data_IF_517587490633
#
_entry.id   IF_517587490633
#
_cell.length_a   1.000
_cell.length_b   1.000
_cell.length_c   1.000
_cell.angle_alpha   90.00
_cell.angle_beta   90.00
_cell.angle_gamma   90.00
#
_symmetry.space_group_name_H-M   'P 1'
#
loop_
_entity.id
_entity.type
_entity.pdbx_description
1 polymer ?
#
# COMPACT_ATOMS: atom_id res chain seq x y z
N UNK A 1 -14.55 26.37 48.86
CA UNK A 1 -13.06 25.21 48.19
C UNK A 1 -11.80 26.65 48.29
N UNK A 2 -11.33 26.01 49.08
CA UNK A 2 -9.56 27.03 48.96
C UNK A 2 -8.74 26.98 47.82
N UNK A 3 -8.36 28.06 47.52
CA UNK A 3 -7.36 27.46 46.71
C UNK A 3 -6.51 26.75 46.03
N UNK A 4 -5.93 26.07 47.42
CA UNK A 4 -5.21 25.02 47.76
C UNK A 4 -5.94 23.89 47.01
N UNK A 5 -7.08 23.72 47.82
CA UNK A 5 -8.07 22.59 46.81
C UNK A 5 -8.71 22.77 44.98
N UNK A 6 -8.54 23.95 44.90
CA UNK A 6 -8.49 24.45 43.75
C UNK A 6 -7.17 23.74 42.59
N UNK A 7 -5.91 24.43 43.59
CA UNK A 7 -5.14 23.68 42.25
C UNK A 7 -4.90 21.99 42.31
N UNK A 8 -4.97 21.52 43.90
CA UNK A 8 -5.00 19.87 44.02
C UNK A 8 -5.97 19.33 42.69
N UNK A 9 -7.36 20.27 42.57
CA UNK A 9 -8.19 19.55 41.93
C UNK A 9 -7.93 19.32 40.54
N UNK A 10 -7.50 20.52 40.00
CA UNK A 10 -6.63 20.88 38.47
C UNK A 10 -5.35 19.92 38.64
N UNK A 11 -4.29 19.79 39.65
CA UNK A 11 -3.80 18.57 39.32
C UNK A 11 -3.84 17.53 38.75
N UNK A 12 -5.22 16.58 39.77
CA UNK A 12 -5.58 15.72 39.50
C UNK A 12 -6.03 15.31 38.51
N UNK A 13 -7.12 16.33 37.75
CA UNK A 13 -7.85 16.64 36.22
C UNK A 13 -6.31 16.10 35.00
N UNK A 14 -5.13 16.52 35.31
CA UNK A 14 -4.09 16.69 34.25
C UNK A 14 -3.41 15.45 34.96
N UNK A 15 -3.36 14.71 35.98
CA UNK A 15 -2.77 13.59 35.89
C UNK A 15 -3.92 12.55 35.25
N UNK A 16 -4.97 12.64 35.34
CA UNK A 16 -6.10 11.86 35.33
C UNK A 16 -6.02 11.55 33.07
N UNK A 17 -6.07 12.78 32.67
CA UNK A 17 -6.01 13.08 31.05
C UNK A 17 -4.54 12.66 30.94
N UNK A 18 -3.32 12.81 31.29
CA UNK A 18 -2.54 11.94 31.47
C UNK A 18 -2.09 10.10 31.29
N UNK A 19 -2.48 9.48 31.94
CA UNK A 19 -2.76 8.43 32.58
C UNK A 19 -3.53 7.94 31.93
N UNK A 20 -4.96 8.52 30.98
CA UNK A 20 -5.90 8.19 29.90
C UNK A 20 -4.85 8.69 28.89
N UNK A 21 -4.16 9.71 28.24
CA UNK A 21 -3.31 9.48 27.02
C UNK A 21 -2.69 7.79 26.53
N UNK A 22 -1.75 7.88 28.22
CA UNK A 22 -1.03 6.46 27.96
C UNK A 22 -1.89 5.60 27.51
N UNK A 23 -2.38 5.15 28.03
CA UNK A 23 -3.58 3.87 28.11
C UNK A 23 -4.18 4.14 26.75
N UNK A 24 -4.60 5.19 26.23
CA UNK A 24 -4.92 5.15 24.89
C UNK A 24 -3.81 4.68 24.21
N UNK A 25 -2.78 5.42 24.50
CA UNK A 25 -1.60 5.01 23.31
C UNK A 25 -1.19 3.36 23.14
N UNK A 26 -1.11 2.83 24.26
CA UNK A 26 -0.79 1.68 24.42
C UNK A 26 -1.97 0.56 23.83
N UNK A 27 -2.93 0.48 24.00
CA UNK A 27 -4.07 0.34 23.33
C UNK A 27 -4.27 0.63 21.80
N UNK A 28 -4.06 1.56 21.41
CA UNK A 28 -4.24 1.90 20.15
C UNK A 28 -3.06 1.26 19.00
N UNK A 29 -1.73 1.27 19.65
CA UNK A 29 -0.51 0.31 18.46
C UNK A 29 -1.24 -0.93 18.60
N UNK A 30 -1.76 -1.66 19.67
CA UNK A 30 -1.98 -3.03 19.39
C UNK A 30 -2.90 -3.46 18.68
N UNK A 31 -3.87 -2.44 18.74
CA UNK A 31 -5.25 -2.55 17.54
C UNK A 31 -5.16 -2.73 16.04
N UNK A 32 -3.51 -1.77 16.06
CA UNK A 32 -3.09 -1.89 14.41
C UNK A 32 -2.85 -2.80 13.65
N UNK A 33 -1.90 -3.71 14.83
CA UNK A 33 -1.44 -4.56 13.94
C UNK A 33 -1.68 -5.40 13.78
N UNK A 34 -2.57 -6.06 15.09
CA UNK A 34 -3.76 -7.75 15.11
C UNK A 34 -4.92 -7.27 13.86
N UNK A 35 -5.38 -5.48 13.27
CA UNK A 35 -6.08 -5.69 12.51
C UNK A 35 -6.21 -6.51 10.79
N UNK A 36 -4.76 -6.53 10.63
CA UNK A 36 -4.45 -7.54 9.62
C UNK A 36 -4.08 -8.67 9.75
N UNK A 37 -4.43 -9.29 11.35
CA UNK A 37 -4.22 -11.05 11.79
C UNK A 37 -5.55 -11.66 11.46
N UNK A 38 -5.49 -12.88 10.77
CA UNK A 38 -6.99 -13.89 11.01
C UNK A 38 -8.37 -13.55 9.95
N UNK A 39 -7.28 -11.71 8.48
CA UNK A 39 -8.50 -12.19 7.88
C UNK A 39 -8.69 -13.20 6.69
N UNK A 40 -9.93 -13.54 6.77
CA UNK A 40 -10.40 -15.10 6.20
C UNK A 40 -10.40 -14.61 5.03
N UNK A 41 -9.32 -15.39 3.92
CA UNK A 41 -9.73 -15.50 2.31
C UNK A 41 -11.02 -15.77 2.05
N UNK A 42 -11.61 -15.16 0.53
CA UNK A 42 -12.87 -16.08 0.73
C UNK A 42 -12.84 -17.06 -0.31
N UNK A 43 -13.28 -18.18 0.02
CA UNK A 43 -13.19 -19.47 -0.98
C UNK A 43 -13.40 -19.46 -2.16
N UNK A 44 -13.82 -18.37 -2.56
CA UNK A 44 -14.64 -18.17 -4.10
C UNK A 44 -13.88 -17.52 -5.29
N UNK A 45 -13.08 -16.81 -4.41
CA UNK A 45 -11.61 -15.51 -5.09
C UNK A 45 -10.77 -16.75 -5.36
N UNK A 46 -9.92 -17.15 -6.70
CA UNK A 46 -8.75 -17.87 -6.86
C UNK A 46 -7.41 -16.71 -6.56
N UNK A 47 -7.53 -16.68 -5.62
CA UNK A 47 -6.19 -15.40 -5.71
C UNK A 47 -5.18 -16.25 -5.66
N UNK A 48 -3.86 -15.56 -6.57
CA UNK A 48 -2.97 -15.80 -6.60
C UNK A 48 -1.79 -15.48 -5.66
N UNK A 49 -0.45 -16.33 -5.37
CA UNK A 49 0.62 -15.01 -4.70
C UNK A 49 1.26 -14.48 -5.54
N UNK A 50 2.02 -13.46 -5.28
CA UNK A 50 2.84 -13.00 -6.09
C UNK A 50 4.11 -13.90 -6.21
N UNK A 51 4.54 -13.85 -7.63
CA UNK A 51 6.24 -14.50 -7.50
C UNK A 51 7.27 -14.32 -6.91
N UNK A 52 7.96 -14.70 -5.73
CA UNK A 52 8.39 -14.13 -4.87
C UNK A 52 9.72 -13.41 -5.62
N UNK A 53 10.47 -13.90 -6.55
CA UNK A 53 11.53 -13.89 -6.62
C UNK A 53 11.90 -13.92 -8.78
N UNK A 54 12.26 -12.76 -9.19
CA UNK A 54 12.84 -13.25 -10.87
C UNK A 54 13.78 -13.78 -10.78
N UNK A 55 14.45 -14.48 -11.99
CA UNK A 55 15.72 -14.88 -12.53
C UNK A 55 15.91 -13.68 -13.30
N UNK A 56 17.08 -13.45 -13.76
CA UNK A 56 17.69 -12.02 -14.41
C UNK A 56 16.97 -12.31 -15.50
N UNK A 57 17.28 -13.53 -16.16
CA UNK A 57 15.98 -14.10 -17.73
C UNK A 57 15.02 -13.57 -17.78
N UNK A 58 14.10 -13.49 -16.68
CA UNK A 58 12.57 -13.31 -16.47
C UNK A 58 12.44 -11.68 -16.67
N UNK A 59 13.62 -11.33 -15.85
CA UNK A 59 13.94 -9.66 -16.02
C UNK A 59 14.09 -9.20 -17.31
N UNK A 60 14.65 -9.63 -17.96
CA UNK A 60 15.01 -9.23 -19.17
C UNK A 60 13.64 -9.26 -20.28
N UNK A 61 13.03 -10.79 -20.09
CA UNK A 61 11.89 -10.76 -20.77
C UNK A 61 10.80 -9.74 -20.22
N UNK A 62 10.41 -9.28 -19.15
CA UNK A 62 9.55 -8.70 -18.81
C UNK A 62 9.81 -6.90 -19.61
N UNK A 63 10.75 -6.68 -19.86
CA UNK A 63 11.22 -5.18 -20.41
C UNK A 63 11.04 -5.38 -21.81
N UNK A 64 11.06 -7.00 -22.61
CA UNK A 64 10.80 -7.07 -24.25
C UNK A 64 9.04 -7.52 -24.16
N UNK A 65 8.25 -7.42 -23.06
CA UNK A 65 6.81 -7.90 -23.29
C UNK A 65 6.13 -7.12 -24.02
N UNK A 66 5.30 -7.13 -24.92
CA UNK A 66 4.71 -6.23 -25.53
C UNK A 66 3.46 -6.46 -25.50
N UNK A 67 2.72 -5.61 -24.82
CA UNK A 67 1.04 -5.44 -23.90
C UNK A 67 0.72 -4.64 -24.63
N UNK A 68 -0.38 -4.57 -24.68
CA UNK A 68 -1.48 -3.51 -25.65
C UNK A 68 -2.93 -3.57 -24.79
N UNK A 69 -2.75 -3.74 -23.27
CA UNK A 69 -3.50 -3.04 -22.75
C UNK A 69 -2.45 -2.52 -21.37
N UNK A 70 -3.39 -2.09 -20.37
CA UNK A 70 -2.76 -1.24 -19.13
C UNK A 70 -2.60 -2.61 -18.25
N UNK A 71 -1.46 -2.75 -17.88
CA UNK A 71 -0.76 -3.82 -17.14
C UNK A 71 -0.38 -4.14 -15.86
N UNK A 72 -0.23 -4.28 -14.81
CA UNK A 72 0.31 -4.63 -13.37
C UNK A 72 0.69 -6.23 -13.19
N UNK A 73 1.92 -6.10 -12.87
CA UNK A 73 2.71 -7.13 -12.27
C UNK A 73 3.29 -6.69 -11.08
N UNK A 74 3.44 -7.92 -9.64
CA UNK A 74 3.96 -7.27 -8.71
C UNK A 74 4.72 -9.19 -8.32
N UNK A 75 5.70 -8.45 -8.03
CA UNK A 75 6.83 -9.99 -7.50
C UNK A 75 7.47 -9.13 -6.03
N UNK A 76 7.19 -9.85 -5.13
CA UNK A 76 7.72 -9.92 -4.10
C UNK A 76 7.14 -10.55 -2.97
N UNK A 77 7.41 -10.62 -1.69
CA UNK A 77 6.68 -10.77 -0.41
C UNK A 77 7.12 -10.10 0.58
N UNK A 78 6.26 -10.35 1.90
CA UNK A 78 6.70 -9.49 3.32
C UNK A 78 8.03 -9.60 3.51
N UNK A 79 8.64 -10.14 3.32
CA UNK A 79 10.13 -10.06 3.49
C UNK A 79 11.00 -9.63 2.61
N UNK A 80 10.99 -9.37 1.42
CA UNK A 80 11.86 -8.71 0.72
C UNK A 80 11.01 -7.64 -0.01
N UNK A 81 9.90 -7.25 0.31
CA UNK A 81 9.33 -5.96 -0.21
C UNK A 81 8.95 -6.68 -1.66
N UNK A 82 7.60 -5.97 -2.69
CA UNK A 82 7.56 -5.50 -3.16
C UNK A 82 7.81 -4.88 -4.55
N UNK A 83 7.98 -5.49 -5.80
CA UNK A 83 8.62 -4.87 -6.94
C UNK A 83 7.36 -5.00 -7.91
N UNK A 84 6.91 -3.53 -8.26
CA UNK A 84 6.06 -3.17 -9.42
C UNK A 84 6.70 -2.73 -10.64
N UNK A 85 6.06 -3.67 -11.51
CA UNK A 85 6.31 -3.70 -13.38
C UNK A 85 4.54 -3.09 -13.71
N UNK A 86 4.91 -1.65 -14.24
CA UNK A 86 3.79 -1.15 -14.55
C UNK A 86 3.52 -1.03 -15.96
N UNK A 87 2.52 -1.29 -16.79
CA UNK A 87 2.73 -0.98 -18.23
C UNK A 87 1.49 0.06 -18.56
N UNK A 88 1.84 0.99 -18.91
CA UNK A 88 1.10 2.58 -19.55
C UNK A 88 1.54 2.89 -20.58
N UNK A 89 0.18 3.47 -21.27
CA UNK A 89 0.12 4.33 -22.78
C UNK A 89 0.40 5.61 -22.47
N UNK A 90 1.77 6.31 -22.49
CA UNK A 90 1.58 7.18 -21.65
C UNK A 90 0.67 8.85 -22.87
N UNK A 91 -0.39 8.78 -22.60
CA UNK A 91 -1.12 9.91 -23.81
C UNK A 91 -1.23 11.15 -23.55
N UNK A 92 -0.71 11.26 -21.96
CA UNK A 92 -0.92 12.60 -21.35
C UNK A 92 0.50 12.93 -19.95
N UNK A 93 0.61 13.91 -20.08
CA UNK A 93 1.91 14.09 -19.07
C UNK A 93 1.05 14.24 -17.34
N UNK A 94 1.81 13.99 -16.54
CA UNK A 94 1.84 13.12 -15.09
C UNK A 94 2.23 12.57 -14.70
N UNK A 95 1.89 11.87 -13.55
CA UNK A 95 2.28 10.66 -12.99
C UNK A 95 1.86 9.45 -12.63
N UNK A 96 2.34 8.57 -12.75
CA UNK A 96 1.52 6.87 -11.96
C UNK A 96 2.21 6.45 -10.50
N UNK A 97 1.51 5.72 -10.28
CA UNK A 97 2.08 5.44 -9.34
C UNK A 97 1.02 4.01 -8.35
N UNK A 98 0.58 2.88 -7.64
CA UNK A 98 0.52 2.18 -7.06
C UNK A 98 -0.21 2.87 -5.69
N UNK A 99 -1.79 1.93 -5.33
CA UNK A 99 -2.79 2.21 -4.41
C UNK A 99 -2.82 0.63 -4.19
N UNK A 100 -3.06 0.39 -3.14
CA UNK A 100 -2.95 -1.06 -2.37
C UNK A 100 -4.37 -0.94 -1.56
N UNK A 101 -5.06 -2.14 -1.28
CA UNK A 101 -5.79 -2.21 -0.50
C UNK A 101 -6.32 -3.40 -0.02
N UNK A 102 -6.44 -3.57 1.16
CA UNK A 102 -6.91 -4.61 1.86
C UNK A 102 -8.08 -5.16 1.40
N UNK A 103 -8.75 -6.37 0.50
CA UNK A 103 -10.00 -6.22 -0.25
C UNK A 103 -11.60 -6.63 0.40
N UNK A 104 -11.01 -7.31 1.75
CA UNK A 104 -12.51 -7.45 2.41
C UNK A 104 -13.41 -6.42 3.07
N UNK A 105 -12.42 -5.26 3.45
CA UNK A 105 -12.96 -4.07 4.33
C UNK A 105 -12.42 -3.03 3.35
N UNK A 106 -11.70 -2.83 2.11
CA UNK A 106 -11.24 -1.45 1.45
C UNK A 106 -10.67 -0.47 2.26
N UNK A 107 -9.54 -1.36 3.00
CA UNK A 107 -8.51 -0.32 3.86
C UNK A 107 -7.34 -0.42 3.09
N UNK A 108 -7.15 1.17 2.59
CA UNK A 108 -5.79 1.31 1.90
C UNK A 108 -4.97 1.17 2.61
N UNK A 109 -3.87 0.54 2.69
CA UNK A 109 -2.54 0.10 2.57
C UNK A 109 -1.55 1.06 2.56
N UNK A 110 -0.71 1.41 3.19
CA UNK A 110 0.52 1.38 3.50
C UNK A 110 1.20 3.12 2.01
N UNK A 111 -0.28 3.90 2.26
CA UNK A 111 -0.90 4.98 1.79
C UNK A 111 0.28 5.41 0.70
N UNK A 112 1.32 6.34 1.95
CA UNK A 112 2.60 6.94 1.58
C UNK A 112 3.47 6.32 0.98
N UNK A 113 3.76 5.41 1.45
CA UNK A 113 5.12 3.91 0.54
C UNK A 113 4.11 4.15 -0.41
N UNK A 114 3.40 3.44 -0.80
CA UNK A 114 2.88 3.15 -2.02
C UNK A 114 3.03 3.99 -3.29
N UNK A 115 2.33 5.87 -2.56
CA UNK A 115 1.93 6.78 -3.47
C UNK A 115 3.32 7.41 -3.69
N UNK A 116 4.58 7.34 -3.07
CA UNK A 116 5.57 8.40 -3.51
C UNK A 116 6.81 6.85 -4.14
N UNK A 117 6.72 5.81 -3.41
CA UNK A 117 8.02 4.97 -3.75
C UNK A 117 7.79 4.38 -5.33
N UNK A 118 6.74 3.88 -5.48
CA UNK A 118 6.12 3.57 -7.12
C UNK A 118 6.28 5.00 -7.76
N UNK A 119 6.42 5.84 -7.66
CA UNK A 119 5.77 7.03 -8.09
C UNK A 119 6.36 7.08 -9.10
N UNK A 120 5.92 7.46 -10.63
CA UNK A 120 6.78 7.56 -12.00
C UNK A 120 6.24 8.98 -12.45
N UNK A 121 7.13 9.28 -13.02
CA UNK A 121 6.77 11.00 -13.65
C UNK A 121 6.64 10.96 -15.23
N UNK A 122 5.63 10.93 -15.84
CA UNK A 122 5.53 10.72 -17.17
C UNK A 122 5.83 12.47 -18.24
N UNK A 123 7.18 12.90 -18.51
CA UNK A 123 7.69 13.42 -19.16
C UNK A 123 7.36 13.77 -20.56
N UNK A 124 7.54 12.21 -21.33
CA UNK A 124 7.28 11.70 -22.60
C UNK A 124 6.19 11.43 -23.23
N UNK A 125 5.06 11.60 -24.32
CA UNK A 125 4.37 10.86 -24.73
C UNK A 125 4.83 9.87 -25.42
N UNK A 126 3.80 8.51 -25.77
CA UNK A 126 3.83 7.27 -26.62
C UNK A 126 2.57 6.77 -27.21
N UNK A 127 2.44 6.35 -28.60
CA UNK A 127 1.60 5.83 -29.07
C UNK A 127 1.95 4.12 -28.26
N UNK A 128 2.54 4.14 -28.06
CA UNK A 128 3.14 2.79 -27.04
C UNK A 128 3.14 2.38 -25.90
N UNK A 129 2.85 1.40 -25.35
CA UNK A 129 2.84 1.36 -23.73
C UNK A 129 4.36 0.58 -23.48
N UNK A 130 4.85 2.01 -22.23
CA UNK A 130 5.70 1.72 -22.16
C UNK A 130 5.78 1.12 -20.35
N UNK A 131 6.98 -0.01 -19.84
CA UNK A 131 7.04 -0.24 -18.88
C UNK A 131 7.50 1.33 -17.46
N UNK A 132 7.14 0.55 -16.71
CA UNK A 132 7.44 1.52 -15.24
C UNK A 132 7.83 0.63 -14.28
N UNK A 133 8.80 1.47 -13.35
CA UNK A 133 9.34 0.15 -12.50
C UNK A 133 9.05 1.14 -10.82
N UNK A 134 8.92 0.48 -9.31
CA UNK A 134 8.72 0.76 -8.40
C UNK A 134 8.93 -0.33 -7.38
N UNK A 135 9.53 0.00 -6.22
CA UNK A 135 9.52 -0.82 -4.89
C UNK A 135 9.06 -0.48 -3.68
N UNK A 136 8.54 -1.14 -2.90
CA UNK A 136 8.23 -0.68 -1.81
C UNK A 136 7.50 -1.99 -0.51
N UNK A 137 7.60 -2.12 0.38
CA UNK A 137 6.98 -2.93 1.46
C UNK A 137 5.83 -2.48 1.71
N UNK A 138 4.74 -3.49 1.73
CA UNK A 138 3.60 -3.16 2.61
C UNK A 138 3.54 -3.51 4.54
N UNK A 139 3.51 -1.91 4.89
CA UNK A 139 3.60 -2.48 6.72
C UNK A 139 2.41 -3.20 7.23
N UNK A 140 1.35 -3.41 6.69
CA UNK A 140 -0.06 -3.69 7.28
C UNK A 140 0.21 -5.47 7.27
N UNK A 141 0.77 -6.14 8.12
CA UNK A 141 -0.16 -7.30 8.62
C UNK A 141 2.00 -7.90 8.95
N UNK A 142 2.10 -9.48 8.78
CA UNK A 142 3.61 -9.79 9.65
C UNK A 142 3.43 -10.84 8.12
N UNK A 143 5.11 -11.30 8.57
CA UNK A 143 5.19 -12.67 7.54
C UNK A 143 4.35 -13.88 7.71
N UNK A 144 4.20 -14.77 6.62
CA UNK A 144 3.19 -15.46 6.45
C UNK A 144 1.55 -15.55 6.78
N UNK A 145 1.20 -14.67 7.69
CA UNK A 145 0.21 -13.64 7.44
C UNK A 145 -0.64 -13.29 6.06
N UNK A 146 -1.51 -14.36 5.74
CA UNK A 146 -1.89 -14.20 4.19
C UNK A 146 -3.18 -13.11 4.30
N UNK A 147 -3.48 -12.11 3.72
CA UNK A 147 -4.65 -11.27 3.03
C UNK A 147 -4.90 -11.27 1.76
N UNK A 148 -5.62 -10.88 1.38
CA UNK A 148 -6.54 -10.59 0.19
C UNK A 148 -5.97 -8.58 -0.09
N UNK A 149 -5.63 -8.43 -1.14
CA UNK A 149 -5.10 -7.37 -1.53
C UNK A 149 -5.40 -6.91 -2.91
N UNK A 150 -5.93 -5.94 -3.20
CA UNK A 150 -6.52 -5.48 -4.58
C UNK A 150 -5.00 -4.32 -4.51
N UNK A 151 -4.02 -4.71 -5.82
CA UNK A 151 -2.95 -3.85 -6.30
C UNK A 151 -3.81 -2.53 -7.25
N UNK A 152 -3.63 -1.64 -7.45
CA UNK A 152 -4.55 -0.83 -8.15
C UNK A 152 -3.57 0.39 -9.29
N UNK A 153 -3.18 0.63 -10.74
CA UNK A 153 -2.32 1.57 -11.02
C UNK A 153 -3.33 2.43 -11.05
N UNK A 154 -2.92 3.61 -10.83
CA UNK A 154 -3.25 5.12 -11.03
C UNK A 154 -2.93 6.00 -11.68
N UNK A 155 -3.42 7.15 -12.05
CA UNK A 155 -2.74 8.18 -13.07
C UNK A 155 -2.91 9.47 -12.42
N UNK A 156 -2.36 10.05 -11.92
CA UNK A 156 -2.17 11.56 -11.85
C UNK A 156 -1.91 12.72 -13.28
N UNK A 157 -3.33 13.64 -13.66
CA UNK A 157 -2.49 14.46 -14.54
C UNK A 157 -2.22 15.54 -14.61
N UNK A 158 -0.68 16.39 -14.83
CA UNK A 158 -0.31 17.20 -14.75
C UNK A 158 -0.79 18.67 -14.87
N UNK A 159 -1.96 18.93 -16.09
CA UNK A 159 -2.50 19.38 -16.29
C UNK A 159 -4.12 20.07 -15.49
N UNK A 160 -4.63 18.94 -15.03
CA UNK A 160 -5.65 19.09 -14.72
C UNK A 160 -5.93 18.61 -13.19
N UNK A 161 -4.78 17.83 -12.77
CA UNK A 161 -4.46 17.43 -11.10
C UNK A 161 -5.70 16.21 -11.05
N UNK A 162 -6.58 15.75 -11.75
CA UNK A 162 -7.58 14.38 -11.41
C UNK A 162 -6.88 13.18 -11.68
N UNK A 163 -6.89 12.29 -10.98
CA UNK A 163 -6.72 11.36 -10.72
C UNK A 163 -7.90 10.43 -11.09
N UNK A 164 -7.29 8.81 -11.72
CA UNK A 164 -8.31 7.97 -12.51
C UNK A 164 -7.42 6.75 -12.28
N UNK A 165 -7.62 5.31 -11.90
CA UNK A 165 -7.71 4.60 -11.94
C UNK A 165 -7.63 3.80 -13.56
N UNK A 166 -6.28 3.21 -13.22
CA UNK A 166 -5.83 2.87 -14.98
C UNK A 166 -6.49 1.17 -15.16
N UNK A 167 -6.18 0.15 -13.70
CA UNK A 167 -6.12 -1.18 -14.09
C UNK A 167 -5.96 -1.68 -12.67
N UNK A 168 -6.41 -2.85 -12.33
CA UNK A 168 -6.20 -3.23 -11.15
C UNK A 168 -6.19 -5.00 -11.27
N UNK A 169 -5.21 -5.52 -10.28
CA UNK A 169 -5.20 -7.01 -9.94
C UNK A 169 -4.68 -7.41 -9.02
N UNK A 170 -5.82 -8.54 -8.01
CA UNK A 170 -5.74 -9.32 -6.80
C UNK A 170 -4.52 -10.59 -6.79
N UNK A 171 -4.27 -10.30 -5.55
CA UNK A 171 -3.21 -11.35 -4.82
C UNK A 171 -3.89 -11.56 -3.49
N UNK A 172 -3.10 -12.48 -3.29
CA UNK A 172 -3.06 -12.82 -1.76
C UNK A 172 -1.59 -12.40 -1.00
N UNK A 173 -1.21 -11.44 -0.08
CA UNK A 173 0.12 -11.48 -0.06
C UNK A 173 0.22 -10.97 1.60
N UNK A 174 1.37 -11.26 1.93
CA UNK A 174 1.99 -11.27 3.55
C UNK A 174 2.43 -9.73 3.36
N UNK A 175 2.22 -8.92 4.55
CA UNK A 175 3.51 -8.13 5.65
C UNK A 175 4.74 -8.00 5.47
N UNK A 176 4.96 -6.46 5.70
CA UNK A 176 6.60 -6.78 6.15
C UNK A 176 6.35 -6.48 7.99
N UNK A 177 7.31 -7.81 8.45
CA UNK A 177 7.56 -7.75 9.85
C UNK A 177 8.26 -6.80 10.51
N UNK A 178 8.03 -5.79 11.52
CA UNK A 178 8.57 -4.43 12.43
C UNK A 178 9.30 -4.94 12.69
#
# INVERSE_FOLDING_TARGET
MTIAKKIIFGILILIGLFIGWIIFGLFAEDYEETKFYNIEIPDKLNFEKPIEFLTNQQIDSLEKIKVDNEKIVIIGDGYSGYDFYMWHKPTEKGEIYIKAYELTQNIQLSEWKLSTRTKNKISELSDNYKLYEGNTVIDEGTFENYYPTRFELWFKSESSGIEKKLTEKNYVIDGWDR
#
